data_IF_577602817309
#
_entry.id   IF_577602817309
#
_cell.length_a   1.000
_cell.length_b   1.000
_cell.length_c   1.000
_cell.angle_alpha   90.00
_cell.angle_beta   90.00
_cell.angle_gamma   90.00
#
_symmetry.space_group_name_H-M   'P 1'
#
loop_
_entity.id
_entity.type
_entity.pdbx_description
1 polymer ?
#
# COMPACT_ATOMS: atom_id res chain seq x y z
N UNK A 1 55.65 58.94 3.31
CA UNK A 1 54.67 59.39 3.10
C UNK A 1 53.32 58.13 3.19
N UNK A 2 52.22 58.65 4.23
CA UNK A 2 51.79 57.60 4.27
C UNK A 2 50.42 57.13 3.38
N UNK A 3 50.66 55.82 3.00
CA UNK A 3 49.74 54.97 2.84
C UNK A 3 48.75 54.09 3.43
N UNK A 4 47.43 53.89 3.57
CA UNK A 4 46.85 52.97 4.62
C UNK A 4 46.46 51.67 4.36
N UNK A 5 46.71 50.93 5.03
CA UNK A 5 46.49 49.74 4.72
C UNK A 5 44.45 49.43 5.24
N UNK A 6 43.85 49.11 4.04
CA UNK A 6 42.72 48.87 4.50
C UNK A 6 42.49 47.38 4.32
N UNK A 7 42.12 46.68 5.21
CA UNK A 7 41.98 45.10 5.91
C UNK A 7 40.55 44.84 5.64
N UNK A 8 40.55 43.84 4.08
CA UNK A 8 39.07 43.57 3.64
C UNK A 8 39.14 42.10 4.23
N UNK A 9 38.33 41.87 5.43
CA UNK A 9 37.81 40.84 5.85
C UNK A 9 36.38 40.00 4.63
N UNK A 10 37.20 39.08 4.12
CA UNK A 10 36.49 38.11 3.16
C UNK A 10 36.12 36.95 3.60
N UNK A 11 34.73 37.07 4.30
CA UNK A 11 33.66 35.73 5.17
C UNK A 11 33.42 34.53 3.94
N UNK A 12 33.71 33.77 4.46
CA UNK A 12 33.42 31.88 3.59
C UNK A 12 32.20 32.23 3.68
N UNK A 13 31.30 32.40 2.29
CA UNK A 13 30.05 31.99 2.10
C UNK A 13 29.81 30.47 1.92
N UNK A 14 29.29 30.01 3.13
CA UNK A 14 28.47 28.53 3.18
C UNK A 14 27.43 28.77 1.81
N UNK A 15 28.29 27.55 1.12
CA UNK A 15 27.44 27.50 0.14
C UNK A 15 26.48 25.92 0.60
N UNK A 16 25.37 26.04 0.35
CA UNK A 16 24.04 25.87 0.39
C UNK A 16 24.11 24.97 -0.36
N UNK A 17 24.38 23.80 -0.71
CA UNK A 17 24.42 22.65 -1.68
C UNK A 17 22.84 22.08 -1.71
N UNK A 18 21.93 23.37 -2.21
CA UNK A 18 20.25 22.52 -2.17
C UNK A 18 20.53 21.57 -3.60
N UNK A 19 20.35 20.19 -2.75
CA UNK A 19 20.08 19.05 -3.61
C UNK A 19 19.18 18.97 -4.15
N UNK A 20 18.55 20.01 -5.06
CA UNK A 20 17.51 19.75 -5.85
C UNK A 20 17.78 18.30 -6.75
N UNK A 21 16.62 17.36 -5.94
CA UNK A 21 15.86 16.24 -6.34
C UNK A 21 15.66 16.76 -7.45
N UNK A 22 16.23 16.49 -8.79
CA UNK A 22 15.75 16.39 -10.21
C UNK A 22 13.83 16.11 -9.92
N UNK A 23 13.02 16.50 -9.81
CA UNK A 23 11.60 15.70 -9.77
C UNK A 23 11.78 15.02 -11.42
N UNK A 24 11.99 14.09 -11.56
CA UNK A 24 12.18 13.55 -12.84
C UNK A 24 10.19 14.01 -13.36
N UNK A 25 10.27 14.72 -14.32
CA UNK A 25 8.54 15.21 -14.64
C UNK A 25 8.05 13.19 -14.78
N UNK A 26 6.01 13.58 -14.08
CA UNK A 26 5.43 12.54 -13.99
C UNK A 26 5.14 12.31 -15.15
N UNK A 27 5.86 11.14 -16.20
CA UNK A 27 5.04 10.38 -17.04
C UNK A 27 3.38 9.82 -16.83
N UNK A 28 2.64 10.55 -16.90
CA UNK A 28 0.92 10.29 -16.90
C UNK A 28 0.86 9.65 -18.12
N UNK A 29 1.44 9.45 -18.92
CA UNK A 29 1.17 8.72 -20.71
C UNK A 29 1.17 7.74 -20.45
N UNK A 30 2.01 6.67 -19.46
CA UNK A 30 2.25 5.46 -19.06
C UNK A 30 0.87 4.95 -17.92
N UNK A 31 -0.09 5.40 -17.82
CA UNK A 31 -1.19 4.35 -17.05
C UNK A 31 -1.83 3.93 -17.80
N UNK A 32 -2.27 2.94 -17.08
CA UNK A 32 -3.22 1.92 -18.74
C UNK A 32 -2.38 1.52 -19.75
N UNK A 33 -1.09 2.38 -19.75
CA UNK A 33 -0.32 0.92 -20.32
C UNK A 33 1.04 0.06 -20.26
N UNK A 34 2.11 0.87 -20.14
CA UNK A 34 2.87 -0.19 -19.47
C UNK A 34 2.90 -0.12 -17.79
N UNK A 35 2.04 0.86 -17.36
CA UNK A 35 1.67 0.75 -15.99
C UNK A 35 0.32 0.54 -15.66
N UNK A 36 -0.32 -0.54 -14.37
CA UNK A 36 -1.66 -0.36 -14.33
C UNK A 36 -2.05 0.91 -13.85
N UNK A 37 -3.31 1.28 -14.48
CA UNK A 37 -4.10 2.28 -13.88
C UNK A 37 -3.47 3.53 -12.60
N UNK A 38 -3.32 2.29 -11.54
CA UNK A 38 -3.10 3.04 -10.42
C UNK A 38 -1.46 3.16 -10.32
N UNK A 39 -0.92 2.97 -11.24
CA UNK A 39 0.70 3.20 -11.53
C UNK A 39 1.78 1.84 -11.11
N UNK A 40 1.20 0.99 -10.44
CA UNK A 40 2.20 -0.41 -10.62
C UNK A 40 2.60 -1.05 -11.65
N UNK A 41 3.52 -1.19 -11.89
CA UNK A 41 4.26 -2.03 -13.31
C UNK A 41 3.29 -2.76 -13.18
N UNK A 42 2.76 -2.90 -14.74
CA UNK A 42 1.87 -4.08 -15.58
C UNK A 42 2.42 -5.16 -15.94
N UNK A 43 3.92 -5.16 -16.15
CA UNK A 43 4.56 -6.35 -16.85
C UNK A 43 4.87 -7.53 -16.14
N UNK A 44 5.44 -8.59 -16.55
CA UNK A 44 5.31 -9.87 -15.39
C UNK A 44 7.37 -9.83 -14.94
N UNK A 45 7.66 -9.91 -14.31
CA UNK A 45 9.21 -10.07 -13.91
C UNK A 45 10.33 -11.07 -14.95
N UNK A 46 11.41 -10.82 -15.07
CA UNK A 46 12.60 -11.50 -15.76
C UNK A 46 12.02 -12.84 -15.82
N UNK A 47 12.02 -13.20 -14.47
CA UNK A 47 12.30 -14.63 -14.30
C UNK A 47 10.88 -15.60 -14.50
N UNK A 48 10.09 -15.14 -14.91
CA UNK A 48 8.65 -15.38 -15.08
C UNK A 48 7.94 -15.92 -14.55
N UNK A 49 8.38 -15.39 -13.09
CA UNK A 49 7.44 -16.37 -11.51
C UNK A 49 6.04 -15.21 -11.57
N UNK A 50 6.35 -14.09 -11.76
CA UNK A 50 5.12 -13.31 -11.21
C UNK A 50 4.39 -12.82 -13.03
N UNK A 51 3.39 -13.46 -13.44
CA UNK A 51 2.80 -12.79 -14.84
C UNK A 51 2.40 -11.18 -14.90
N UNK A 52 1.95 -10.76 -16.20
CA UNK A 52 1.33 -9.73 -16.06
C UNK A 52 0.40 -9.58 -16.13
N UNK A 53 -0.41 -8.15 -15.35
CA UNK A 53 -1.16 -7.75 -14.96
C UNK A 53 -2.55 -7.59 -16.22
N UNK A 54 -3.16 -8.73 -16.55
CA UNK A 54 -4.34 -8.59 -17.58
C UNK A 54 -5.41 -8.06 -17.08
N UNK A 55 -5.85 -7.16 -16.27
CA UNK A 55 -7.01 -6.51 -15.18
C UNK A 55 -7.63 -7.49 -14.37
N UNK A 56 -6.81 -8.10 -13.40
CA UNK A 56 -6.95 -8.93 -12.20
C UNK A 56 -8.40 -10.08 -12.75
N UNK A 57 -8.86 -10.01 -11.52
CA UNK A 57 -10.07 -11.05 -11.69
C UNK A 57 -11.85 -10.28 -11.38
N UNK A 58 -12.33 -9.85 -12.41
CA UNK A 58 -13.46 -8.45 -12.21
C UNK A 58 -14.66 -9.44 -12.51
N UNK A 59 -14.78 -11.05 -12.86
CA UNK A 59 -15.82 -11.85 -12.26
C UNK A 59 -16.20 -12.42 -11.12
N UNK A 60 -16.91 -12.98 -10.46
CA UNK A 60 -16.74 -13.82 -9.37
C UNK A 60 -16.52 -14.78 -9.60
N UNK A 61 -15.60 -15.70 -8.64
CA UNK A 61 -15.19 -17.23 -8.62
C UNK A 61 -16.60 -17.93 -8.97
N UNK A 62 -16.20 -18.99 -9.92
CA UNK A 62 -17.39 -20.30 -9.68
C UNK A 62 -17.72 -20.82 -8.30
N UNK A 63 -19.19 -20.71 -7.75
CA UNK A 63 -19.38 -21.31 -7.03
C UNK A 63 -20.01 -20.07 -6.03
N UNK A 64 -18.71 -19.09 -6.37
CA UNK A 64 -19.15 -17.78 -5.32
C UNK A 64 -20.92 -17.13 -5.20
N UNK A 65 -21.30 -17.39 -4.08
CA UNK A 65 -22.65 -16.63 -3.70
C UNK A 65 -22.52 -15.55 -2.67
N UNK A 66 -23.30 -14.68 -2.65
CA UNK A 66 -23.03 -12.97 -1.72
C UNK A 66 -23.77 -13.86 0.02
N UNK A 67 -23.69 -15.13 0.35
CA UNK A 67 -24.13 -15.60 1.31
C UNK A 67 -23.27 -16.18 2.06
N UNK A 68 -22.48 -17.10 0.69
CA UNK A 68 -21.85 -18.02 1.00
C UNK A 68 -20.17 -17.05 1.57
N UNK A 69 -19.94 -16.51 1.09
CA UNK A 69 -18.83 -15.04 1.12
C UNK A 69 -17.48 -15.34 0.41
N UNK A 70 -16.58 -16.01 1.25
CA UNK A 70 -15.25 -16.22 -0.01
C UNK A 70 -15.28 -17.52 0.07
N UNK A 71 -14.58 -17.58 -1.66
CA UNK A 71 -14.78 -18.50 -2.58
C UNK A 71 -13.25 -18.80 -2.79
N UNK A 72 -12.36 -20.23 -2.91
CA UNK A 72 -10.79 -20.08 -3.31
C UNK A 72 -11.20 -19.20 -4.90
N UNK A 73 -10.85 -18.59 -5.78
CA UNK A 73 -10.88 -18.58 -7.00
C UNK A 73 -9.83 -19.67 -7.93
N UNK A 74 -8.92 -20.03 -6.90
CA UNK A 74 -8.26 -21.18 -8.08
C UNK A 74 -7.72 -22.53 -6.95
N UNK A 75 -8.85 -23.07 -6.61
CA UNK A 75 -8.80 -24.43 -5.53
C UNK A 75 -8.36 -25.68 -5.88
N UNK A 76 -7.74 -25.71 -7.35
CA UNK A 76 -7.09 -26.37 -8.07
C UNK A 76 -5.09 -25.79 -8.28
N UNK A 77 -4.34 -25.33 -7.22
CA UNK A 77 -3.49 -24.65 -7.29
C UNK A 77 -2.71 -25.49 -6.28
N UNK A 78 -1.82 -25.78 -6.75
CA UNK A 78 -1.10 -27.25 -6.10
C UNK A 78 0.70 -26.28 -5.38
N UNK A 79 0.86 -26.49 -4.38
CA UNK A 79 2.47 -26.10 -4.13
C UNK A 79 3.41 -26.54 -5.19
N UNK A 80 4.07 -25.31 -5.87
CA UNK A 80 5.27 -25.55 -6.87
C UNK A 80 6.76 -26.51 -6.01
N UNK A 81 6.95 -26.05 -4.61
CA UNK A 81 7.89 -26.49 -3.97
C UNK A 81 7.13 -26.27 -2.31
N UNK A 82 8.00 -26.70 -1.76
CA UNK A 82 7.89 -26.20 -0.22
C UNK A 82 9.32 -25.93 0.48
N UNK A 83 9.03 -24.96 1.37
CA UNK A 83 10.42 -25.11 2.12
C UNK A 83 10.31 -24.49 3.35
N UNK A 84 11.27 -25.40 3.84
CA UNK A 84 11.57 -26.24 5.04
C UNK A 84 12.88 -26.07 5.77
N UNK A 85 13.03 -26.89 7.19
CA UNK A 85 14.41 -26.15 7.04
C UNK A 85 15.60 -27.40 6.74
N UNK A 86 15.44 -28.24 6.02
CA UNK A 86 16.08 -29.10 5.07
C UNK A 86 16.72 -28.62 3.75
N UNK A 87 15.65 -27.37 3.02
CA UNK A 87 15.95 -26.33 1.88
C UNK A 87 16.54 -25.18 2.33
N UNK A 88 16.22 -24.48 3.17
CA UNK A 88 16.13 -22.59 3.82
C UNK A 88 17.04 -22.08 3.51
N UNK A 89 18.28 -22.58 3.45
CA UNK A 89 19.54 -22.45 2.74
C UNK A 89 19.42 -21.96 1.97
N UNK A 90 18.86 -22.24 0.88
CA UNK A 90 18.75 -22.73 -0.52
C UNK A 90 18.00 -21.10 -1.28
N UNK A 91 17.54 -20.86 -0.07
CA UNK A 91 16.23 -19.53 -0.25
C UNK A 91 16.46 -18.46 0.79
N UNK A 92 17.78 -18.53 1.14
CA UNK A 92 17.75 -18.00 2.69
C UNK A 92 17.78 -16.11 1.77
N UNK A 93 18.39 -15.75 1.11
CA UNK A 93 17.93 -14.65 0.50
C UNK A 93 16.53 -13.88 -0.06
N UNK A 94 15.92 -14.93 0.19
CA UNK A 94 14.14 -14.86 -0.09
C UNK A 94 13.59 -14.92 1.04
N UNK A 95 14.22 -15.19 1.90
CA UNK A 95 13.56 -15.29 3.70
C UNK A 95 13.88 -14.30 4.79
N UNK A 96 12.69 -13.48 5.55
CA UNK A 96 13.49 -12.60 6.02
C UNK A 96 13.76 -13.72 7.27
N UNK A 97 14.97 -12.67 8.22
CA UNK A 97 15.17 -13.55 9.17
C UNK A 97 14.45 -14.01 10.42
N UNK A 98 13.24 -13.56 10.32
CA UNK A 98 12.23 -13.74 11.28
C UNK A 98 11.79 -15.59 10.89
N UNK A 99 11.57 -15.43 9.66
CA UNK A 99 10.82 -16.83 8.90
C UNK A 99 12.13 -17.99 8.91
N UNK A 100 13.51 -17.40 9.17
CA UNK A 100 14.46 -18.48 9.04
C UNK A 100 14.69 -18.85 10.22
N UNK A 101 14.53 -17.89 11.90
CA UNK A 101 14.27 -18.43 12.79
C UNK A 101 13.16 -19.32 13.13
N UNK A 102 11.76 -18.85 12.77
CA UNK A 102 10.79 -19.77 12.86
C UNK A 102 11.17 -21.34 12.11
N UNK A 103 11.53 -21.35 10.72
CA UNK A 103 11.99 -22.79 10.02
C UNK A 103 12.98 -23.91 11.02
N UNK A 104 14.04 -22.41 11.51
CA UNK A 104 15.18 -23.73 12.72
C UNK A 104 14.77 -24.30 14.17
N UNK A 105 13.51 -23.23 14.22
CA UNK A 105 13.05 -23.27 15.81
C UNK A 105 11.96 -24.83 15.63
N UNK A 106 11.31 -24.83 14.47
CA UNK A 106 10.22 -25.33 14.58
C UNK A 106 10.83 -26.46 13.27
N UNK A 107 11.20 -27.02 13.28
CA UNK A 107 12.02 -28.21 11.86
C UNK A 107 11.35 -28.47 11.24
N UNK A 108 10.32 -29.18 12.29
CA UNK A 108 9.18 -30.33 11.75
C UNK A 108 7.75 -29.64 11.05
N UNK A 109 7.63 -28.97 12.10
CA UNK A 109 6.11 -28.04 12.28
C UNK A 109 5.61 -27.16 11.07
N UNK A 110 7.14 -25.80 11.08
CA UNK A 110 6.73 -24.68 9.91
C UNK A 110 7.41 -25.04 8.95
N UNK A 111 6.53 -24.97 7.81
CA UNK A 111 6.95 -25.18 6.27
C UNK A 111 6.24 -23.91 5.31
N UNK A 112 6.62 -23.54 4.39
CA UNK A 112 5.97 -22.36 3.48
C UNK A 112 6.06 -23.08 2.33
N UNK A 113 4.79 -23.85 1.38
CA UNK A 113 4.43 -23.94 0.63
C UNK A 113 4.24 -22.73 -0.41
N UNK A 114 5.08 -22.98 -1.58
CA UNK A 114 5.35 -21.77 -1.78
C UNK A 114 4.34 -22.10 -3.68
N UNK A 115 3.14 -21.05 -3.82
CA UNK A 115 2.18 -21.31 -5.19
C UNK A 115 2.48 -20.69 -6.74
N UNK A 116 1.93 -20.55 -7.08
CA UNK A 116 1.99 -19.27 -8.33
C UNK A 116 1.69 -18.88 -8.00
N UNK A 117 2.29 -17.47 -8.89
CA UNK A 117 2.00 -16.24 -8.36
C UNK A 117 0.57 -15.49 -9.50
N UNK A 118 -0.75 -15.05 -8.77
CA UNK A 118 -1.77 -14.93 -9.44
C UNK A 118 -1.82 -13.37 -9.37
N UNK A 119 -2.19 -12.54 -10.14
CA UNK A 119 -2.15 -11.03 -9.91
C UNK A 119 -3.89 -10.44 -10.11
N UNK A 120 -4.53 -11.03 -9.16
CA UNK A 120 -5.64 -10.91 -9.11
C UNK A 120 -6.67 -9.78 -8.61
N UNK A 121 -6.07 -8.53 -8.01
CA UNK A 121 -5.91 -7.27 -8.16
C UNK A 121 -6.78 -6.49 -8.93
N UNK A 122 -7.93 -6.31 -9.06
CA UNK A 122 -8.83 -5.38 -9.26
C UNK A 122 -9.67 -4.77 -9.10
N UNK A 123 -9.30 -3.16 -9.26
CA UNK A 123 -10.08 -2.18 -8.97
C UNK A 123 -11.41 -1.91 -9.23
N UNK A 124 -12.86 -1.38 -9.31
CA UNK A 124 -14.02 -0.86 -9.94
C UNK A 124 -13.62 0.04 -10.81
N UNK A 125 -14.07 -0.17 -12.33
CA UNK A 125 -13.60 1.07 -13.43
C UNK A 125 -13.97 2.50 -13.15
N UNK A 126 -15.02 2.74 -12.73
CA UNK A 126 -14.83 4.17 -12.00
C UNK A 126 -13.96 4.45 -11.43
N UNK A 127 -13.29 3.98 -10.05
CA UNK A 127 -12.48 4.48 -8.79
C UNK A 127 -10.96 4.28 -9.87
N UNK A 128 -10.85 3.19 -10.97
CA UNK A 128 -9.79 4.02 -12.15
C UNK A 128 -9.63 4.83 -12.74
N UNK A 129 -10.59 4.89 -13.44
CA UNK A 129 -10.67 5.98 -14.44
C UNK A 129 -10.72 7.38 -13.88
N UNK A 130 -11.24 7.70 -12.34
CA UNK A 130 -10.74 8.54 -11.24
C UNK A 130 -9.86 8.91 -10.71
N UNK A 131 -8.51 7.90 -10.65
CA UNK A 131 -7.37 7.62 -10.71
C UNK A 131 -6.66 8.34 -11.73
N UNK A 132 -7.13 7.89 -12.81
CA UNK A 132 -6.33 8.65 -14.13
C UNK A 132 -6.68 9.99 -14.53
N UNK A 133 -7.77 10.72 -14.55
CA UNK A 133 -8.49 11.84 -14.24
C UNK A 133 -8.32 12.81 -13.53
N UNK A 134 -7.62 12.43 -12.52
CA UNK A 134 -7.43 13.37 -10.82
C UNK A 134 -5.40 13.28 -10.75
N UNK A 135 -4.59 12.32 -11.38
CA UNK A 135 -3.16 11.99 -11.46
C UNK A 135 -2.52 13.41 -11.39
N UNK A 136 -2.86 14.11 -12.68
CA UNK A 136 -2.15 15.30 -13.11
C UNK A 136 -2.71 16.12 -12.11
N UNK A 137 -3.50 16.81 -11.53
CA UNK A 137 -4.61 17.75 -10.62
C UNK A 137 -4.16 17.88 -9.00
N UNK A 138 -3.49 16.69 -8.69
CA UNK A 138 -3.52 16.26 -7.05
C UNK A 138 -1.83 17.15 -6.49
N UNK A 139 -1.97 17.58 -5.89
CA UNK A 139 -0.62 18.36 -5.01
C UNK A 139 -0.68 17.67 -3.45
N UNK A 140 0.67 17.73 -3.23
CA UNK A 140 1.19 18.07 -1.62
C UNK A 140 0.66 19.51 -0.74
N UNK A 141 -0.31 19.68 0.01
CA UNK A 141 -0.12 20.84 0.72
C UNK A 141 0.33 20.84 1.82
N UNK A 142 1.78 20.79 2.37
CA UNK A 142 2.63 20.50 3.75
C UNK A 142 2.12 19.25 3.50
N UNK A 143 1.97 18.64 4.84
CA UNK A 143 1.74 17.09 5.02
C UNK A 143 -0.17 16.93 4.68
N UNK A 144 -0.72 17.80 4.00
CA UNK A 144 -2.10 17.59 3.65
C UNK A 144 -2.10 16.97 1.79
N UNK A 145 -3.30 17.64 1.08
CA UNK A 145 -3.46 17.04 0.31
C UNK A 145 -4.28 18.33 -0.43
N UNK A 146 -4.31 19.07 -1.74
CA UNK A 146 -4.92 19.88 -2.44
C UNK A 146 -5.27 19.05 -3.77
N UNK A 147 -6.88 19.22 -4.21
CA UNK A 147 -7.74 18.41 -5.21
C UNK A 147 -7.68 16.95 -5.66
N UNK A 148 -7.85 17.15 -4.59
CA UNK A 148 -8.08 15.25 -4.03
C UNK A 148 -9.08 15.17 -4.92
N UNK A 149 -9.93 15.19 -4.92
CA UNK A 149 -11.46 14.81 -5.37
C UNK A 149 -11.94 13.62 -5.39
N UNK A 150 -11.69 12.90 -4.20
CA UNK A 150 -12.11 11.31 -4.31
C UNK A 150 -11.49 10.61 -4.98
N UNK A 151 -9.73 11.04 -5.42
CA UNK A 151 -9.08 9.78 -6.03
C UNK A 151 -8.63 8.94 -4.95
N UNK A 152 -8.27 7.89 -5.20
CA UNK A 152 -7.84 6.63 -4.31
C UNK A 152 -6.53 6.35 -4.11
N UNK A 153 -6.15 6.63 -5.18
CA UNK A 153 -4.46 6.84 -5.69
C UNK A 153 -4.20 8.25 -6.17
N UNK A 154 -4.13 9.35 -5.67
CA UNK A 154 -3.15 10.58 -5.96
C UNK A 154 -2.25 10.45 -6.77
N UNK A 155 -1.52 9.86 -6.45
CA UNK A 155 0.23 10.13 -7.06
C UNK A 155 0.50 8.88 -7.18
N UNK A 156 0.00 8.18 -8.52
CA UNK A 156 0.25 6.85 -9.19
C UNK A 156 1.81 6.35 -9.08
N UNK A 157 2.22 7.68 -9.82
CA UNK A 157 3.96 7.68 -9.81
C UNK A 157 4.38 8.55 -8.53
N UNK A 158 4.88 8.00 -7.64
CA UNK A 158 5.07 8.71 -6.21
C UNK A 158 6.51 9.19 -6.44
N UNK A 159 6.97 10.36 -6.37
CA UNK A 159 8.44 11.10 -6.14
C UNK A 159 8.98 11.31 -4.53
N UNK A 160 8.38 10.75 -3.54
CA UNK A 160 8.66 10.91 -3.00
C UNK A 160 7.74 9.89 -1.21
N UNK A 161 8.35 9.77 -0.52
CA UNK A 161 7.60 8.69 0.66
C UNK A 161 6.33 9.61 1.22
N UNK A 162 6.39 10.61 1.24
CA UNK A 162 5.02 11.31 1.76
C UNK A 162 3.55 11.09 0.78
N UNK A 163 4.00 11.46 -0.80
CA UNK A 163 3.06 10.52 -1.66
C UNK A 163 2.48 9.42 -1.82
N UNK A 164 3.68 8.35 -1.14
CA UNK A 164 3.52 7.34 -1.44
C UNK A 164 2.64 6.47 0.04
N UNK A 165 2.81 7.38 0.87
CA UNK A 165 1.92 7.47 2.04
C UNK A 165 0.14 7.98 1.96
N UNK A 166 0.21 8.88 1.20
CA UNK A 166 -0.92 9.23 0.93
C UNK A 166 -1.77 8.73 0.12
N UNK A 167 -1.14 7.94 -1.12
CA UNK A 167 -1.80 6.77 -1.59
C UNK A 167 -2.76 5.48 -0.65
N UNK A 168 -1.72 5.44 0.29
CA UNK A 168 -1.96 4.05 0.99
C UNK A 168 -2.87 4.73 2.04
N UNK A 169 -3.68 5.60 2.53
CA UNK A 169 -4.19 6.44 3.80
C UNK A 169 -5.47 6.76 2.91
N UNK A 170 -5.56 7.00 1.31
CA UNK A 170 -6.76 7.65 0.64
C UNK A 170 -7.27 6.33 -0.87
N UNK A 171 -6.39 4.92 -0.32
CA UNK A 171 -6.60 3.67 -0.58
C UNK A 171 -8.42 3.38 -1.29
N UNK A 172 -8.41 2.82 -2.06
CA UNK A 172 -9.86 2.01 -2.08
C UNK A 172 -9.98 0.62 -0.85
N UNK A 173 -11.05 1.03 -0.54
CA UNK A 173 -11.36 0.25 0.33
C UNK A 173 -13.27 -0.45 0.58
N UNK A 174 -13.59 0.02 -0.74
CA UNK A 174 -15.08 -0.02 -1.04
C UNK A 174 -15.90 1.22 -0.68
N UNK A 175 -17.07 1.62 0.20
CA UNK A 175 -17.70 2.60 0.32
C UNK A 175 -17.25 3.04 2.08
N UNK A 176 -16.44 1.76 2.85
CA UNK A 176 -16.25 2.17 4.18
C UNK A 176 -15.77 1.33 4.64
N UNK A 177 -15.57 1.30 6.02
CA UNK A 177 -14.89 -0.46 6.60
C UNK A 177 -16.06 -0.18 8.18
N UNK A 178 -16.59 -1.48 8.04
CA UNK A 178 -16.02 -1.82 9.79
C UNK A 178 -15.42 -2.90 11.06
N UNK A 179 -14.64 -2.45 11.82
CA UNK A 179 -13.81 -3.15 12.33
C UNK A 179 -14.58 -3.46 13.26
N UNK A 180 -14.59 -4.79 13.97
CA UNK A 180 -14.96 -5.07 14.95
C UNK A 180 -13.23 -5.68 15.66
N UNK A 181 -13.18 -5.40 16.55
CA UNK A 181 -12.26 -5.46 17.50
C UNK A 181 -12.43 -6.25 19.02
N UNK A 182 -11.74 -7.16 19.59
CA UNK A 182 -11.14 -7.86 20.86
C UNK A 182 -10.54 -7.82 20.70
N UNK A 183 -10.11 -7.39 22.49
CA UNK A 183 -9.12 -7.32 23.63
C UNK A 183 -9.43 -8.32 24.56
N UNK A 184 -8.15 -9.18 24.81
CA UNK A 184 -8.34 -10.35 26.02
C UNK A 184 -7.43 -9.84 26.69
N UNK A 185 -7.28 -8.38 27.75
CA UNK A 185 -6.32 -9.14 28.75
C UNK A 185 -6.31 -10.25 29.69
N UNK A 186 -5.04 -10.18 30.11
CA UNK A 186 -4.87 -11.94 30.51
C UNK A 186 -4.24 -11.29 32.29
N UNK A 187 -4.97 -11.63 33.20
CA UNK A 187 -4.45 -11.49 34.67
C UNK A 187 -3.24 -11.87 34.80
N UNK A 188 -2.52 -11.56 35.80
CA UNK A 188 -1.57 -12.59 36.34
C UNK A 188 -2.11 -14.09 37.21
N UNK A 189 -3.52 -13.98 37.25
CA UNK A 189 -4.05 -15.12 38.05
C UNK A 189 -4.57 -16.17 36.76
N UNK A 190 -4.21 -15.55 35.34
CA UNK A 190 -4.41 -16.28 33.98
C UNK A 190 -6.26 -15.79 33.43
N UNK A 191 -6.67 -15.21 34.60
CA UNK A 191 -7.60 -14.86 33.79
C UNK A 191 -8.22 -14.04 32.63
N UNK A 192 -9.13 -14.05 31.84
CA UNK A 192 -9.07 -12.74 31.20
C UNK A 192 -10.51 -12.08 31.12
N UNK A 193 -10.64 -10.83 30.58
CA UNK A 193 -11.92 -10.14 30.70
C UNK A 193 -12.03 -9.81 28.95
N UNK A 194 -12.92 -9.50 27.70
CA UNK A 194 -13.59 -8.90 26.59
C UNK A 194 -13.50 -8.19 26.59
N UNK A 195 -12.93 -7.18 25.77
CA UNK A 195 -13.35 -6.09 25.86
C UNK A 195 -13.60 -5.66 24.18
N UNK A 196 -14.68 -5.53 23.77
CA UNK A 196 -15.41 -5.60 22.04
C UNK A 196 -14.80 -3.81 21.95
N UNK A 197 -15.07 -4.02 20.80
CA UNK A 197 -14.99 -2.39 20.29
C UNK A 197 -15.42 -2.67 18.39
N UNK A 198 -16.62 -1.73 18.44
CA UNK A 198 -17.36 -1.58 17.08
C UNK A 198 -16.62 -0.46 16.62
N UNK A 199 -16.35 -0.27 15.42
CA UNK A 199 -15.91 1.36 14.85
C UNK A 199 -16.12 0.65 13.01
N UNK A 200 -16.46 2.05 12.93
CA UNK A 200 -17.25 1.95 11.17
C UNK A 200 -16.64 3.31 10.31
N UNK A 201 -16.24 3.25 9.77
CA UNK A 201 -15.62 4.50 8.79
C UNK A 201 -16.72 4.36 7.59
N UNK A 202 -16.82 5.53 7.20
CA UNK A 202 -17.43 6.01 5.77
C UNK A 202 -16.40 7.00 5.36
N UNK A 203 -16.16 7.08 4.00
CA UNK A 203 -15.26 7.93 2.87
C UNK A 203 -15.95 9.17 2.78
N UNK A 204 -15.84 10.45 2.82
CA UNK A 204 -16.76 11.47 2.63
C UNK A 204 -17.47 11.31 1.25
N UNK A 205 -16.96 11.02 0.32
CA UNK A 205 -17.56 11.32 -1.05
C UNK A 205 -18.31 9.87 -1.54
N UNK A 206 -18.44 9.01 0.12
CA UNK A 206 -19.68 8.07 -0.19
C UNK A 206 -20.44 8.55 0.77
N UNK A 207 -20.50 9.73 1.06
CA UNK A 207 -21.58 10.44 1.85
C UNK A 207 -22.80 10.91 0.75
N UNK A 208 -24.28 11.24 1.24
CA UNK A 208 -25.20 11.80 0.28
C UNK A 208 -24.75 13.16 0.18
N UNK A 209 -24.44 14.19 1.75
CA UNK A 209 -24.32 15.39 1.62
C UNK A 209 -22.95 15.62 2.79
N UNK A 210 -21.31 15.41 1.40
CA UNK A 210 -20.72 15.73 2.93
C UNK A 210 -20.10 17.09 3.27
N UNK A 211 -19.75 17.42 4.58
CA UNK A 211 -18.90 18.81 4.68
C UNK A 211 -18.03 19.36 3.89
N UNK A 212 -17.57 20.03 3.15
CA UNK A 212 -16.60 20.20 2.79
C UNK A 212 -15.14 20.20 3.04
N UNK A 213 -13.85 19.98 2.71
CA UNK A 213 -12.66 19.24 3.29
C UNK A 213 -13.12 18.17 3.79
N UNK A 214 -13.50 17.22 4.15
CA UNK A 214 -14.13 16.10 4.99
C UNK A 214 -13.24 14.70 4.30
N UNK A 215 -12.45 14.18 5.04
CA UNK A 215 -12.04 12.52 4.11
C UNK A 215 -12.96 11.39 4.31
N UNK A 216 -13.30 11.61 5.79
CA UNK A 216 -14.05 10.41 6.39
C UNK A 216 -15.06 10.84 7.77
N UNK A 217 -16.33 10.12 7.58
CA UNK A 217 -16.83 10.21 8.96
C UNK A 217 -16.63 8.74 10.01
N UNK A 218 -16.46 9.02 10.99
CA UNK A 218 -16.29 7.54 11.92
C UNK A 218 -17.12 7.23 12.97
N UNK A 219 -17.59 6.60 13.37
CA UNK A 219 -18.30 6.05 14.56
C UNK A 219 -17.80 5.03 15.52
N UNK A 220 -17.57 5.05 16.50
CA UNK A 220 -17.19 3.96 17.38
C UNK A 220 -17.55 3.88 18.55
N UNK A 221 -18.06 2.63 19.15
CA UNK A 221 -18.91 2.41 20.48
C UNK A 221 -18.16 0.84 21.35
N UNK A 222 -18.22 0.94 22.48
CA UNK A 222 -17.59 -0.64 23.22
C UNK A 222 -18.57 -1.38 23.18
N UNK A 223 -18.13 -3.06 22.85
CA UNK A 223 -19.11 -4.31 22.88
C UNK A 223 -18.86 -5.30 23.63
#
# INVERSE_FOLDING_TARGET
MNTPLTRLLLAPALVLLAAQVLATERDFARLGKDLTPIGAERAGNADGTIPAWDGGLTQPPTGWSREQGYVDPFPGDKPLFTIGADNAAQYAGKLTPGIQALLKKYPQQFRLPVYVTRRTAALPKDVTDHVLAQAPKVELNGFGLKNLDGSTTPFPIPQNGLEAIWNHLVRYVGGGTTRIGHSFPVRASGDFFKIGFKATRIYAQNMADPEPNRLFYALGYFT
#
